data_IF_583230989074
#
_entry.id   IF_583230989074
#
_cell.length_a   1.000
_cell.length_b   1.000
_cell.length_c   1.000
_cell.angle_alpha   90.00
_cell.angle_beta   90.00
_cell.angle_gamma   90.00
#
_symmetry.space_group_name_H-M   'P 1'
#
loop_
_entity.id
_entity.type
_entity.pdbx_description
1 polymer ?
#
# COMPACT_ATOMS: atom_id res chain seq x y z
N UNK A 1 -5.30 0.89 20.23
CA UNK A 1 -5.85 2.16 19.70
C UNK A 1 -6.04 1.84 18.15
N UNK A 2 -7.64 1.96 17.87
CA UNK A 2 -7.75 1.81 16.33
C UNK A 2 -7.10 2.95 15.65
N UNK A 3 -6.59 2.53 14.45
CA UNK A 3 -6.24 3.51 13.29
C UNK A 3 -7.05 3.52 12.57
N UNK A 4 -7.93 2.48 12.25
CA UNK A 4 -8.59 2.56 11.25
C UNK A 4 -10.13 1.96 11.44
N UNK A 5 -11.18 2.92 11.20
CA UNK A 5 -12.67 2.46 11.77
C UNK A 5 -13.59 2.72 10.40
N UNK A 6 -13.96 1.31 9.81
CA UNK A 6 -15.32 1.65 8.82
C UNK A 6 -16.28 1.10 9.22
N UNK A 7 -17.26 1.67 8.65
CA UNK A 7 -19.01 1.65 9.34
C UNK A 7 -19.54 1.28 8.34
N UNK A 8 -20.19 0.76 7.90
CA UNK A 8 -21.30 0.64 6.85
C UNK A 8 -20.62 0.80 5.20
N UNK A 9 -19.00 0.93 5.26
CA UNK A 9 -18.73 1.76 4.03
C UNK A 9 -18.82 0.56 3.05
N UNK A 10 -19.36 1.60 1.98
CA UNK A 10 -19.69 1.51 0.23
C UNK A 10 -19.10 1.52 -0.53
N UNK A 11 -18.19 0.98 -1.26
CA UNK A 11 -17.44 1.78 -2.76
C UNK A 11 -18.03 1.51 -4.07
N UNK A 12 -17.69 2.69 -4.53
CA UNK A 12 -18.70 2.89 -5.90
C UNK A 12 -16.87 3.32 -6.91
N UNK A 13 -17.53 2.69 -8.63
CA UNK A 13 -16.64 3.02 -9.05
C UNK A 13 -17.38 3.58 -10.66
N UNK A 14 -16.78 5.23 -10.74
CA UNK A 14 -17.09 5.40 -12.32
C UNK A 14 -17.47 4.58 -13.30
N UNK A 15 -18.70 4.57 -14.08
CA UNK A 15 -18.38 3.98 -15.40
C UNK A 15 -19.25 4.67 -16.47
N UNK A 16 -18.87 5.39 -16.96
CA UNK A 16 -19.12 6.29 -18.33
C UNK A 16 -19.97 7.34 -17.01
N UNK A 17 -21.40 7.67 -16.76
CA UNK A 17 -21.60 8.53 -16.17
C UNK A 17 -22.63 7.85 -14.88
N UNK A 18 -22.42 6.50 -14.69
CA UNK A 18 -22.79 5.98 -13.74
C UNK A 18 -22.13 5.66 -12.67
N UNK A 19 -22.44 5.47 -11.52
CA UNK A 19 -21.42 5.05 -9.90
C UNK A 19 -22.46 3.69 -9.90
N UNK A 20 -21.19 2.21 -10.09
CA UNK A 20 -21.86 1.34 -9.72
C UNK A 20 -20.73 0.83 -8.42
N UNK A 21 -21.65 0.24 -7.58
CA UNK A 21 -21.14 -0.12 -6.39
C UNK A 21 -20.80 -1.39 -6.48
N UNK A 22 -19.45 -1.48 -6.13
CA UNK A 22 -18.34 -3.01 -5.93
C UNK A 22 -17.85 -3.47 -4.34
N UNK A 23 -18.14 -2.51 -3.26
CA UNK A 23 -18.25 -2.75 -1.82
C UNK A 23 -19.15 -2.67 -1.24
N UNK A 24 -19.71 -2.97 -0.20
CA UNK A 24 -21.11 -3.18 0.08
C UNK A 24 -21.11 -3.33 1.80
N UNK A 25 -21.56 -2.25 2.00
CA UNK A 25 -21.64 -2.36 4.09
C UNK A 25 -20.27 -2.96 5.01
N UNK A 26 -19.01 -2.45 4.27
CA UNK A 26 -17.73 -3.21 5.28
C UNK A 26 -18.06 -2.48 6.40
N UNK A 27 -18.11 -3.17 7.54
CA UNK A 27 -17.33 -2.92 8.72
C UNK A 27 -16.08 -3.40 9.21
N UNK A 28 -14.96 -2.39 9.27
CA UNK A 28 -14.02 -3.01 9.89
C UNK A 28 -13.28 -2.31 11.39
N UNK A 29 -12.40 -2.93 11.64
CA UNK A 29 -11.38 -1.79 12.31
C UNK A 29 -9.81 -2.65 12.45
N UNK A 30 -9.45 -1.98 12.64
CA UNK A 30 -7.35 -2.29 12.35
C UNK A 30 -6.78 -1.43 13.51
N UNK A 31 -6.20 -2.20 14.49
CA UNK A 31 -5.26 -1.56 15.56
C UNK A 31 -4.11 -0.93 15.15
N UNK A 32 -3.98 -0.05 15.53
CA UNK A 32 -2.36 0.03 15.55
C UNK A 32 -0.73 -0.57 15.56
N UNK A 33 -0.40 -0.67 14.79
CA UNK A 33 1.01 -1.33 14.51
C UNK A 33 0.48 -3.11 14.12
N UNK A 34 -0.96 -3.77 13.60
CA UNK A 34 -1.37 -4.66 13.43
C UNK A 34 -1.07 -4.93 11.93
N UNK A 35 -0.73 -6.06 11.37
CA UNK A 35 -0.44 -6.29 10.01
C UNK A 35 -1.87 -7.36 9.62
N UNK A 36 -2.71 -6.26 8.99
CA UNK A 36 -3.98 -6.94 8.73
C UNK A 36 -4.40 -7.49 7.52
N UNK A 37 -4.76 -8.73 7.54
CA UNK A 37 -4.84 -9.49 5.91
C UNK A 37 -6.29 -9.22 5.42
N UNK A 38 -6.25 -9.41 4.06
CA UNK A 38 -7.38 -9.05 3.07
C UNK A 38 -7.04 -10.31 2.04
N UNK A 39 -8.09 -11.42 2.44
CA UNK A 39 -8.16 -12.80 1.18
C UNK A 39 -9.13 -12.54 0.31
N UNK A 40 -8.65 -13.23 -0.57
CA UNK A 40 -10.70 -13.74 -1.54
C UNK A 40 -10.24 -13.41 -3.03
N UNK A 41 -11.02 -13.70 -4.00
CA UNK A 41 -10.80 -13.96 -5.58
C UNK A 41 -10.39 -13.11 -6.20
N UNK A 42 -9.87 -12.68 -7.26
CA UNK A 42 -9.94 -11.42 -7.90
C UNK A 42 -10.90 -10.84 -8.48
N UNK A 43 -11.17 -9.76 -8.20
CA UNK A 43 -12.35 -8.84 -8.68
C UNK A 43 -13.53 -8.76 -7.25
N UNK A 44 -13.05 -9.50 -6.49
CA UNK A 44 -14.20 -9.03 -5.23
C UNK A 44 -14.77 -7.92 -4.78
N UNK A 45 -13.45 -7.05 -5.14
CA UNK A 45 -13.50 -5.53 -4.45
C UNK A 45 -12.01 -5.38 -3.47
N UNK A 46 -11.33 -6.11 -3.34
CA UNK A 46 -10.08 -5.86 -2.68
C UNK A 46 -9.39 -4.59 -2.64
N UNK A 47 -8.66 -4.43 -3.98
CA UNK A 47 -8.36 -3.21 -4.47
C UNK A 47 -8.97 -2.24 -4.37
N UNK A 48 -9.99 -1.62 -4.79
CA UNK A 48 -10.72 -0.95 -4.55
C UNK A 48 -11.68 -0.46 -3.17
N UNK A 49 -11.74 -1.32 -1.94
CA UNK A 49 -11.48 -0.99 -0.71
C UNK A 49 -9.80 0.02 -0.49
N UNK A 50 -8.65 -0.77 -0.93
CA UNK A 50 -7.28 -0.04 -0.21
C UNK A 50 -7.25 1.06 -0.96
N UNK A 51 -7.97 1.32 -2.43
CA UNK A 51 -8.12 2.62 -2.85
C UNK A 51 -8.50 3.85 -2.18
N UNK A 52 -9.52 3.10 -1.35
CA UNK A 52 -10.61 4.53 -0.70
C UNK A 52 -8.99 4.52 0.61
N UNK A 53 -8.84 3.93 1.17
CA UNK A 53 -8.22 3.89 2.45
C UNK A 53 -6.71 4.49 1.71
N UNK A 54 -6.11 4.69 0.58
CA UNK A 54 -4.92 5.50 -0.12
C UNK A 54 -5.72 6.89 -0.04
N UNK A 55 -6.76 7.28 -0.17
CA UNK A 55 -7.33 8.91 -0.60
C UNK A 55 -7.21 8.44 -2.30
N UNK A 56 -7.28 7.28 -3.04
CA UNK A 56 -7.29 7.53 -4.30
C UNK A 56 -9.01 7.34 -5.19
N UNK A 57 -9.62 6.94 -4.19
CA UNK A 57 -10.95 6.73 -4.47
C UNK A 57 -11.92 7.49 -3.59
N UNK A 58 -12.69 8.62 -4.30
CA UNK A 58 -13.06 9.53 -2.80
C UNK A 58 -15.28 8.97 -3.20
N UNK A 59 -15.19 8.05 -4.24
CA UNK A 59 -16.68 7.51 -4.17
C UNK A 59 -16.99 6.29 -3.54
N UNK A 60 -16.99 6.76 -2.05
CA UNK A 60 -17.43 5.87 -1.08
C UNK A 60 -18.76 6.32 -0.57
N UNK A 61 -19.37 5.32 0.80
CA UNK A 61 -20.33 5.96 1.69
C UNK A 61 -20.17 5.19 2.77
N UNK A 62 -20.94 5.92 4.08
CA UNK A 62 -20.73 5.06 5.27
C UNK A 62 -20.31 5.95 6.11
N UNK A 63 -19.06 5.62 7.28
CA UNK A 63 -17.89 5.88 7.95
C UNK A 63 -16.78 5.55 7.78
N UNK A 64 -16.00 6.67 7.77
CA UNK A 64 -14.81 6.23 7.78
C UNK A 64 -14.03 7.14 9.00
N UNK A 65 -13.08 6.04 9.65
CA UNK A 65 -12.17 7.26 10.42
C UNK A 65 -10.52 6.38 10.03
N UNK A 66 -9.67 7.70 10.04
CA UNK A 66 -8.64 7.07 9.72
C UNK A 66 -7.25 7.99 10.35
N UNK A 67 -6.61 7.56 11.51
CA UNK A 67 -5.10 8.26 12.57
C UNK A 67 -6.31 8.98 12.81
N UNK A 68 -7.42 8.89 13.78
CA UNK A 68 -8.10 9.69 14.50
C UNK A 68 -8.64 11.19 13.65
N UNK A 69 -9.50 10.75 12.43
CA UNK A 69 -9.72 11.98 11.62
C UNK A 69 -11.18 11.12 10.95
N UNK A 70 -11.78 11.71 11.23
CA UNK A 70 -13.40 11.48 10.79
C UNK A 70 -13.23 11.55 8.92
N UNK A 71 -13.30 11.20 8.05
CA UNK A 71 -13.59 11.63 6.79
C UNK A 71 -14.60 11.70 5.93
N UNK A 72 -14.82 12.40 4.83
CA UNK A 72 -15.97 12.55 4.28
C UNK A 72 -15.59 12.20 2.92
N UNK A 73 -16.46 11.84 2.14
CA UNK A 73 -16.62 11.36 1.11
C UNK A 73 -16.42 12.72 -0.66
N UNK A 74 -15.69 12.59 -1.40
CA UNK A 74 -15.69 13.18 -2.05
C UNK A 74 -15.09 13.86 -2.20
N UNK A 75 -13.50 14.01 -0.94
CA UNK A 75 -12.55 15.16 -0.61
C UNK A 75 -11.32 14.38 -0.41
N UNK A 76 -10.09 14.69 -1.26
CA UNK A 76 -9.18 13.83 -1.10
C UNK A 76 -8.14 14.37 0.21
N UNK A 77 -7.48 13.62 0.06
CA UNK A 77 -6.48 13.35 1.18
C UNK A 77 -5.86 14.58 1.73
N UNK A 78 -5.24 15.27 2.67
CA UNK A 78 -5.01 16.42 2.73
C UNK A 78 -4.30 16.53 3.79
N UNK A 79 -3.09 17.39 3.93
CA UNK A 79 -1.69 17.67 4.81
C UNK A 79 -1.00 16.64 5.42
N UNK A 80 -1.35 15.63 6.45
CA UNK A 80 -0.22 14.59 6.98
C UNK A 80 -0.63 13.35 6.39
N UNK A 81 -1.81 13.53 5.90
CA UNK A 81 -2.75 11.72 5.47
C UNK A 81 -1.71 11.48 4.63
N UNK A 82 -1.65 12.97 3.14
CA UNK A 82 -0.79 12.15 2.24
C UNK A 82 0.32 11.46 1.94
N UNK A 83 1.30 11.53 3.65
CA UNK A 83 2.55 11.25 3.98
C UNK A 83 2.11 9.95 4.79
N UNK A 84 1.25 9.55 5.87
CA UNK A 84 1.16 9.11 6.71
C UNK A 84 0.47 7.85 5.95
N UNK A 85 0.35 7.71 5.21
CA UNK A 85 -0.66 6.35 4.60
C UNK A 85 -0.04 6.39 3.15
N UNK A 86 0.73 5.49 2.45
CA UNK A 86 1.42 4.80 1.64
C UNK A 86 0.88 3.94 0.77
N UNK A 87 0.78 3.78 -0.82
CA UNK A 87 -0.05 2.03 -1.04
C UNK A 87 1.57 1.70 -1.70
N UNK A 88 1.87 0.25 -1.94
CA UNK A 88 2.80 -0.34 -2.66
C UNK A 88 1.65 -1.28 -3.42
N UNK A 89 1.60 -0.59 -4.95
CA UNK A 89 0.63 -1.29 -5.89
C UNK A 89 1.26 -2.76 -6.31
N UNK A 90 0.43 -3.45 -6.57
CA UNK A 90 0.37 -4.68 -7.77
C UNK A 90 1.47 -4.87 -8.52
N UNK A 91 1.18 -4.05 -9.64
CA UNK A 91 2.73 -3.15 -10.77
C UNK A 91 3.24 -2.14 -10.54
N UNK A 92 4.74 -2.64 -10.02
CA UNK A 92 5.32 -1.34 -9.68
C UNK A 92 5.74 -0.51 -10.55
N UNK A 93 5.53 -0.82 -11.44
CA UNK A 93 5.39 0.08 -13.04
C UNK A 93 4.66 1.29 -12.52
N UNK A 94 3.55 1.20 -12.80
CA UNK A 94 2.54 2.13 -11.72
C UNK A 94 3.11 3.07 -11.05
N UNK A 95 3.53 2.75 -9.86
CA UNK A 95 4.60 3.34 -9.62
C UNK A 95 5.87 4.11 -9.47
N UNK A 96 6.29 4.03 -10.94
CA UNK A 96 8.07 4.61 -11.17
C UNK A 96 7.56 5.23 -12.57
N UNK A 97 8.41 6.16 -12.85
CA UNK A 97 7.99 7.02 -14.54
C UNK A 97 8.86 6.56 -15.19
N UNK A 98 8.66 5.41 -15.88
CA UNK A 98 9.65 4.98 -16.84
C UNK A 98 10.79 5.70 -17.41
N UNK A 99 11.20 6.98 -17.82
CA UNK A 99 11.58 7.85 -18.03
C UNK A 99 12.34 8.56 -17.12
N UNK A 100 12.48 8.65 -15.93
CA UNK A 100 12.81 9.12 -15.15
C UNK A 100 14.25 8.28 -14.27
N UNK A 101 15.50 8.37 -14.03
CA UNK A 101 16.21 7.38 -13.64
C UNK A 101 15.43 7.09 -11.59
N UNK A 102 15.74 6.75 -11.00
CA UNK A 102 15.45 5.96 -10.13
C UNK A 102 15.71 7.22 -8.93
N UNK A 103 16.89 7.72 -8.61
CA UNK A 103 17.12 8.74 -7.74
C UNK A 103 16.64 10.04 -8.11
N UNK A 104 15.90 10.07 -9.01
CA UNK A 104 14.96 11.46 -9.21
C UNK A 104 13.67 11.04 -9.03
N UNK A 105 13.09 9.93 -9.66
CA UNK A 105 11.61 9.72 -9.17
C UNK A 105 11.49 9.36 -7.30
N UNK A 106 12.17 8.79 -6.62
CA UNK A 106 12.48 8.89 -5.25
C UNK A 106 12.77 10.04 -4.56
N UNK A 107 13.28 10.96 -5.35
CA UNK A 107 13.39 12.07 -4.22
C UNK A 107 12.30 13.26 -4.39
N UNK A 108 11.54 12.70 -5.29
CA UNK A 108 10.30 13.86 -5.77
C UNK A 108 9.98 14.27 -4.33
N UNK A 109 8.92 13.31 -3.72
CA UNK A 109 8.24 13.91 -2.58
C UNK A 109 9.15 14.06 -1.33
N UNK A 110 10.33 13.68 -1.52
CA UNK A 110 11.02 13.98 -0.42
C UNK A 110 11.10 15.55 -0.48
N UNK A 111 11.56 15.94 -1.35
CA UNK A 111 11.52 17.49 -2.01
C UNK A 111 10.60 18.20 -2.19
N UNK A 112 9.58 17.52 -2.12
CA UNK A 112 7.99 18.04 -1.80
C UNK A 112 7.64 18.45 -0.08
N UNK A 113 8.33 17.66 0.62
CA UNK A 113 8.47 17.81 1.68
C UNK A 113 9.30 18.87 2.66
N UNK A 114 10.47 19.44 1.65
CA UNK A 114 11.59 19.67 1.85
C UNK A 114 12.88 19.26 2.59
N UNK A 115 12.60 17.37 2.60
CA UNK A 115 13.50 17.20 3.59
C UNK A 115 14.88 17.42 3.15
N UNK A 116 15.81 17.43 3.70
CA UNK A 116 16.92 17.47 3.71
C UNK A 116 17.83 15.91 3.60
N UNK A 117 19.25 15.97 3.42
CA UNK A 117 20.31 14.79 2.96
C UNK A 117 19.51 14.07 2.26
N UNK A 118 18.29 14.01 1.46
CA UNK A 118 17.74 13.36 -0.26
C UNK A 118 18.40 11.91 -0.42
N UNK A 119 19.52 11.98 -1.14
CA UNK A 119 20.27 10.99 -1.29
C UNK A 119 20.98 10.26 -0.24
N UNK A 120 21.32 10.62 0.80
CA UNK A 120 21.87 9.92 2.37
C UNK A 120 20.37 9.13 2.57
N UNK A 121 19.52 9.80 2.46
CA UNK A 121 18.04 8.52 2.93
C UNK A 121 18.05 7.48 2.10
N UNK A 122 17.82 7.87 0.62
CA UNK A 122 17.31 7.38 -0.13
C UNK A 122 18.46 6.29 -0.46
N UNK A 123 19.89 6.39 -0.30
CA UNK A 123 20.83 5.41 -0.32
C UNK A 123 20.84 4.07 1.09
N UNK A 124 20.40 4.98 2.30
CA UNK A 124 19.75 4.40 3.39
C UNK A 124 18.70 3.49 3.17
N UNK A 125 17.47 3.80 2.51
CA UNK A 125 16.90 2.94 2.19
C UNK A 125 16.83 2.20 1.46
N UNK A 126 17.56 2.11 -0.30
CA UNK A 126 17.98 1.22 -0.54
C UNK A 126 18.84 -0.24 0.24
N UNK A 127 19.86 0.22 0.63
CA UNK A 127 20.68 -0.72 1.79
C UNK A 127 19.85 -1.59 3.03
N UNK A 128 18.74 -0.85 2.74
CA UNK A 128 17.62 -1.65 3.84
C UNK A 128 17.23 -3.18 3.36
N UNK A 129 16.56 -2.31 2.03
CA UNK A 129 15.85 -4.16 1.03
C UNK A 129 16.82 -4.35 0.39
N UNK A 130 17.69 -4.54 0.79
CA UNK A 130 19.11 -5.33 0.19
C UNK A 130 19.80 -4.51 -1.39
N UNK A 131 19.02 -3.62 -1.78
CA UNK A 131 19.64 -3.05 -2.93
C UNK A 131 20.93 -2.05 -2.92
N UNK A 132 21.84 -2.58 -4.17
CA UNK A 132 22.99 -1.77 -4.57
C UNK A 132 22.24 -0.08 -4.58
N UNK A 133 22.94 0.91 -3.60
CA UNK A 133 22.89 2.40 -4.30
C UNK A 133 23.49 2.65 -5.53
N UNK A 134 24.13 2.26 -6.05
CA UNK A 134 24.62 2.40 -7.26
C UNK A 134 23.10 2.10 -8.33
N UNK A 135 22.38 1.47 -8.16
CA UNK A 135 21.31 1.41 -9.22
C UNK A 135 20.42 2.22 -9.31
N UNK A 136 20.69 3.36 -8.34
CA UNK A 136 20.07 4.83 -8.42
C UNK A 136 19.91 5.48 -9.91
N UNK A 137 21.16 5.20 -10.72
CA UNK A 137 21.26 5.53 -11.72
C UNK A 137 20.90 5.28 -12.92
N UNK A 138 20.22 3.80 -12.75
CA UNK A 138 19.29 3.47 -13.78
C UNK A 138 17.69 3.70 -13.95
N UNK A 139 17.17 3.07 -14.65
CA UNK A 139 15.88 3.61 -15.16
C UNK A 139 15.30 1.98 -14.73
N UNK A 140 14.05 2.68 -14.53
CA UNK A 140 13.28 1.32 -14.23
C UNK A 140 13.09 -0.38 -15.35
N UNK A 141 13.40 0.23 -16.25
CA UNK A 141 13.09 -0.76 -17.35
C UNK A 141 14.96 -1.45 -17.54
N UNK A 142 15.46 -1.26 -16.46
CA UNK A 142 16.75 -2.40 -16.40
C UNK A 142 17.08 -2.88 -15.18
N UNK A 143 16.19 -2.72 -14.51
CA UNK A 143 15.99 -3.23 -13.37
C UNK A 143 14.82 -5.07 -13.36
N UNK A 144 15.52 -6.17 -12.35
CA UNK A 144 14.96 -6.96 -12.60
C UNK A 144 12.95 -6.71 -11.32
N UNK A 145 11.96 -7.89 -11.87
CA UNK A 145 10.88 -7.51 -11.28
C UNK A 145 10.99 -7.41 -9.82
N UNK A 146 11.34 -8.09 -9.10
CA UNK A 146 11.61 -8.30 -7.86
C UNK A 146 12.81 -6.89 -6.96
N UNK A 147 14.07 -6.29 -7.93
CA UNK A 147 14.21 -4.77 -7.91
C UNK A 147 13.51 -4.01 -8.31
N UNK A 148 12.60 -3.50 -9.06
CA UNK A 148 11.61 -2.84 -9.07
C UNK A 148 10.45 -2.89 -7.61
N UNK A 149 10.18 -4.19 -7.81
CA UNK A 149 9.21 -4.18 -6.43
C UNK A 149 10.15 -3.72 -5.05
N UNK A 150 10.92 -3.84 -4.61
CA UNK A 150 11.86 -2.90 -3.48
C UNK A 150 12.60 -2.00 -3.64
N UNK A 151 12.48 -1.51 -5.06
CA UNK A 151 12.43 0.11 -5.42
C UNK A 151 10.95 0.96 -5.06
N UNK A 152 9.71 0.63 -5.29
CA UNK A 152 8.62 0.79 -4.91
C UNK A 152 7.83 0.75 -3.41
N UNK A 153 8.73 -0.44 -2.87
CA UNK A 153 8.69 -0.16 -0.98
C UNK A 153 9.56 0.67 -0.67
N UNK A 154 10.46 0.79 -1.04
CA UNK A 154 11.05 1.99 -0.79
C UNK A 154 10.75 3.56 -0.91
N UNK A 155 10.30 3.45 -2.15
CA UNK A 155 9.91 4.72 -2.35
C UNK A 155 8.10 4.83 -1.22
N UNK A 156 7.70 3.96 -1.13
CA UNK A 156 6.93 4.23 0.19
C UNK A 156 7.51 4.45 1.72
N UNK A 157 8.04 3.54 1.73
CA UNK A 157 8.67 3.67 3.18
C UNK A 157 9.94 5.05 3.77
N UNK A 158 10.04 5.60 2.57
CA UNK A 158 11.52 7.30 2.77
C UNK A 158 10.05 8.06 3.27
N UNK A 159 9.06 8.28 3.28
CA UNK A 159 7.92 8.90 3.91
C UNK A 159 7.65 8.72 5.23
N UNK A 160 8.20 7.40 5.94
CA UNK A 160 7.80 7.05 7.13
C UNK A 160 6.41 6.86 7.35
N UNK A 161 5.43 6.21 6.50
CA UNK A 161 4.29 5.87 6.83
C UNK A 161 3.53 5.25 7.86
N UNK A 162 2.48 5.63 8.93
CA UNK A 162 2.19 5.01 9.84
C UNK A 162 1.33 3.88 9.16
N UNK A 163 0.72 3.88 7.94
CA UNK A 163 -0.30 3.28 7.32
C UNK A 163 0.61 2.46 5.82
N UNK A 164 1.10 1.77 5.92
CA UNK A 164 1.01 0.48 4.49
C UNK A 164 0.47 -0.13 3.57
N UNK A 165 -0.06 0.51 2.61
CA UNK A 165 -1.42 -0.48 2.10
C UNK A 165 -0.60 -1.54 0.51
N UNK A 166 -1.11 -2.54 0.80
CA UNK A 166 0.01 -3.69 0.08
C UNK A 166 -1.31 -4.49 -0.65
N UNK A 167 -0.97 -3.66 -2.05
CA UNK A 167 -2.03 -4.70 -2.79
C UNK A 167 -1.51 -5.55 -3.77
N UNK A 168 -1.61 -7.08 -3.96
CA UNK A 168 -1.02 -8.27 -4.13
C UNK A 168 0.65 -7.75 -4.21
N UNK A 169 1.15 -7.48 -3.40
CA UNK A 169 2.68 -7.12 -3.63
C UNK A 169 3.87 -7.84 -4.45
N UNK A 170 3.23 -9.49 -4.18
CA UNK A 170 4.41 -10.63 -4.70
C UNK A 170 4.03 -11.30 -5.81
N UNK A 171 2.50 -11.01 -6.55
CA UNK A 171 1.69 -11.77 -7.48
C UNK A 171 2.44 -11.66 -8.71
N UNK A 172 3.24 -11.01 -9.17
CA UNK A 172 4.02 -10.89 -10.34
C UNK A 172 5.32 -11.56 -9.97
N UNK A 173 5.66 -12.22 -9.29
CA UNK A 173 6.89 -12.35 -8.90
C UNK A 173 7.16 -13.85 -8.69
N UNK A 174 8.12 -14.44 -9.23
CA UNK A 174 8.92 -15.90 -8.81
C UNK A 174 9.00 -16.56 -7.74
N UNK A 175 9.02 -17.72 -6.93
CA UNK A 175 8.21 -17.95 -5.90
C UNK A 175 9.42 -17.08 -4.73
N UNK A 176 10.92 -17.52 -4.99
CA UNK A 176 12.42 -17.10 -4.83
C UNK A 176 12.38 -16.05 -4.29
N UNK A 177 12.05 -14.67 -5.19
CA UNK A 177 11.82 -13.52 -5.06
C UNK A 177 10.83 -12.82 -4.22
N UNK A 178 9.47 -13.66 -3.97
CA UNK A 178 8.58 -13.70 -3.54
C UNK A 178 8.45 -13.68 -2.18
N UNK A 179 9.40 -15.34 -1.35
CA UNK A 179 10.07 -15.40 -0.75
C UNK A 179 10.80 -14.18 0.32
N UNK A 180 11.80 -13.35 -0.28
CA UNK A 180 12.36 -12.43 -0.44
C UNK A 180 12.02 -10.94 -0.10
N UNK A 181 10.76 -10.77 -0.54
CA UNK A 181 10.09 -9.53 -0.78
C UNK A 181 9.22 -9.55 0.87
N UNK A 182 8.49 -11.00 1.05
CA UNK A 182 7.73 -11.86 2.39
C UNK A 182 8.46 -10.98 3.55
N UNK A 183 9.69 -11.86 4.00
CA UNK A 183 10.84 -11.60 4.40
C UNK A 183 10.94 -10.45 4.69
N UNK A 184 11.58 -9.13 4.21
CA UNK A 184 11.59 -7.93 4.18
C UNK A 184 10.26 -7.10 4.91
N UNK A 185 9.16 -7.46 4.67
CA UNK A 185 7.90 -6.64 4.79
C UNK A 185 7.65 -7.19 6.64
N UNK A 186 8.25 -8.77 6.54
CA UNK A 186 8.26 -9.00 7.87
C UNK A 186 9.04 -8.33 8.69
N UNK A 187 10.02 -8.31 8.41
CA UNK A 187 10.98 -7.72 9.01
C UNK A 187 10.68 -5.81 9.93
N UNK A 188 10.42 -5.28 8.84
CA UNK A 188 9.70 -4.01 8.67
C UNK A 188 8.52 -4.18 9.73
N UNK A 189 7.70 -5.49 9.53
CA UNK A 189 7.06 -4.90 10.61
C UNK A 189 7.23 -5.69 12.04
N UNK A 190 8.24 -5.95 12.32
CA UNK A 190 8.80 -6.19 13.38
C UNK A 190 9.46 -4.89 14.18
N UNK A 191 9.61 -3.72 13.75
CA UNK A 191 10.14 -2.47 14.08
C UNK A 191 8.90 -2.03 14.54
N UNK A 192 7.98 -2.41 15.14
CA UNK A 192 6.46 -1.91 15.77
C UNK A 192 5.58 -0.98 15.58
N UNK A 193 6.04 0.36 14.73
CA UNK A 193 5.79 1.75 14.52
C UNK A 193 4.56 1.66 13.25
N UNK A 194 4.71 0.65 12.45
CA UNK A 194 4.07 0.12 11.04
C UNK A 194 2.97 -0.37 10.77
N UNK A 195 1.76 0.28 10.48
CA UNK A 195 0.47 -0.87 10.61
C UNK A 195 0.36 -1.32 8.79
N UNK A 196 0.26 -2.31 8.63
CA UNK A 196 0.13 -3.24 7.37
C UNK A 196 -1.19 -3.41 7.32
N UNK A 197 -1.58 -3.07 5.91
CA UNK A 197 -2.76 -3.80 4.80
C UNK A 197 -2.34 -5.12 3.48
N UNK A 198 -2.01 -6.28 3.76
CA UNK A 198 -1.80 -6.83 2.78
C UNK A 198 -2.67 -7.53 2.56
N UNK A 199 -3.02 -7.29 0.99
CA UNK A 199 -4.18 -7.48 -0.25
C UNK A 199 -3.49 -8.95 -0.68
N UNK A 200 -4.28 -10.10 -0.71
CA UNK A 200 -3.70 -11.25 -1.57
C UNK A 200 -4.64 -12.29 -1.94
N UNK A 201 -4.63 -13.17 -3.08
CA UNK A 201 -5.55 -13.95 -3.16
C UNK A 201 -4.72 -15.35 -2.87
N UNK A 202 -3.99 -15.28 -2.10
CA UNK A 202 -3.20 -16.73 -1.75
C UNK A 202 -2.96 -16.76 -0.11
N UNK A 203 -4.19 -17.65 0.44
CA UNK A 203 -4.54 -17.80 2.23
C UNK A 203 -2.82 -17.57 2.61
N UNK A 204 -2.47 -18.97 2.29
CA UNK A 204 -0.89 -18.95 2.75
C UNK A 204 0.13 -17.63 2.83
N UNK A 205 -0.24 -16.87 1.82
CA UNK A 205 0.92 -15.53 2.00
C UNK A 205 0.09 -14.99 3.39
N UNK A 206 -1.28 -14.68 3.44
CA UNK A 206 -1.77 -14.23 4.44
C UNK A 206 -1.49 -14.28 6.14
N UNK A 207 -1.28 -16.01 6.35
CA UNK A 207 -1.63 -16.78 6.91
C UNK A 207 -0.16 -16.46 7.78
N UNK A 208 1.03 -16.39 6.93
CA UNK A 208 2.14 -16.24 7.16
C UNK A 208 2.43 -14.64 7.68
N UNK A 209 1.94 -13.68 7.42
CA UNK A 209 2.32 -12.41 6.85
C UNK A 209 1.57 -11.65 8.11
N UNK A 210 -0.04 -12.02 8.20
CA UNK A 210 -0.85 -11.08 9.07
C UNK A 210 -1.14 -11.75 10.39
N UNK A 211 -1.21 -10.66 11.43
CA UNK A 211 -1.88 -11.36 12.64
C UNK A 211 -3.63 -11.75 12.79
N UNK A 212 -3.65 -10.66 11.96
CA UNK A 212 -5.85 -11.19 11.83
C UNK A 212 -6.07 -11.18 10.27
N UNK A 213 -6.66 -11.92 9.82
CA UNK A 213 -7.40 -11.70 8.65
C UNK A 213 -8.65 -11.70 8.19
N UNK A 214 -9.66 -10.95 7.19
CA UNK A 214 -10.42 -11.55 7.26
C UNK A 214 -11.18 -11.69 4.88
N UNK A 215 -11.66 -12.62 4.98
CA UNK A 215 -12.07 -12.37 3.74
C UNK A 215 -12.75 -12.04 3.50
N UNK A 216 -12.74 -11.84 2.03
CA UNK A 216 -13.65 -10.79 1.03
C UNK A 216 -13.98 -11.47 -0.23
N UNK A 217 -15.39 -11.25 -0.57
CA UNK A 217 -16.30 -11.94 -1.72
C UNK A 217 -17.35 -11.45 -2.09
N UNK A 218 -17.19 -11.21 -3.17
CA UNK A 218 -18.72 -10.54 -4.04
C UNK A 218 -19.07 -8.85 -3.22
N UNK A 219 -17.54 -7.80 -3.04
CA UNK A 219 -18.41 -6.99 -2.65
C UNK A 219 -18.33 -6.51 -0.91
N UNK A 220 -18.29 -7.79 -0.28
CA UNK A 220 -18.58 -7.96 1.43
C UNK A 220 -17.40 -8.45 2.00
N UNK A 221 -17.31 -8.29 3.02
CA UNK A 221 -16.54 -9.02 4.11
C UNK A 221 -17.09 -10.69 4.30
N UNK A 222 -16.27 -11.86 4.36
CA UNK A 222 -17.25 -13.20 4.83
C UNK A 222 -15.99 -13.30 6.00
N UNK A 223 -17.24 -13.82 7.13
CA UNK A 223 -16.53 -14.97 8.19
C UNK A 223 -16.43 -15.98 8.11
#
# INVERSE_FOLDING_TARGET
>A
MSLITLENLGVSHRQGYELRRVVHDVNLHIEQGECFGLVGPSGCGKSSLLWVLAGLNENWSGGFRLLGQDLKPGRPFTGTLRREVQMVFQDPYASLHPKHRLLRTLAEPLKLLKERDIEQKISTGFRQVGLDPRLLDRYPHQLSGGQRQRVAIVRALLLKPKLLLLDEPTSALDMSVQAEILNLLNDLKQTGDLTMILVSHDADVIDHMCDRSVAMAHGRLVN
#
